data_IF_920897978560
#
_entry.id   IF_920897978560
#
_cell.length_a   1.000
_cell.length_b   1.000
_cell.length_c   1.000
_cell.angle_alpha   90.00
_cell.angle_beta   90.00
_cell.angle_gamma   90.00
#
_symmetry.space_group_name_H-M   'P 1'
#
loop_
_entity.id
_entity.type
_entity.pdbx_description
1 polymer ?
#
# COMPACT_ATOMS: atom_id res chain seq x y z
N UNK A 1 -1.14 12.30 11.37
CA UNK A 1 -2.32 11.17 11.77
C UNK A 1 -1.23 10.12 12.11
N UNK A 2 -2.48 9.15 12.69
CA UNK A 2 -2.13 8.19 13.80
C UNK A 2 -1.37 7.05 12.95
N UNK A 3 -2.45 6.94 11.62
CA UNK A 3 -1.63 6.04 10.60
C UNK A 3 0.11 6.13 9.68
N UNK A 4 0.13 7.85 9.62
CA UNK A 4 1.28 7.84 9.37
C UNK A 4 2.47 7.74 10.30
N UNK A 5 1.95 8.06 11.83
CA UNK A 5 3.12 7.49 12.71
C UNK A 5 3.41 6.37 12.93
N UNK A 6 2.06 5.15 12.68
CA UNK A 6 2.16 3.71 12.44
C UNK A 6 2.74 3.24 11.25
N UNK A 7 2.58 3.89 10.04
CA UNK A 7 3.50 3.32 8.86
C UNK A 7 4.90 3.24 9.17
N UNK A 8 4.95 4.89 10.02
CA UNK A 8 7.33 5.27 10.34
C UNK A 8 7.71 4.31 11.14
N UNK A 9 6.89 3.71 12.19
CA UNK A 9 6.94 2.78 13.07
C UNK A 9 7.09 1.35 12.19
N UNK A 10 6.48 1.10 11.14
CA UNK A 10 6.31 -0.18 10.41
C UNK A 10 7.31 -0.01 9.23
N UNK A 11 7.70 1.24 8.80
CA UNK A 11 9.31 1.24 7.99
C UNK A 11 10.73 1.14 9.20
N UNK A 12 10.61 1.87 10.27
CA UNK A 12 11.71 1.32 11.52
C UNK A 12 12.06 0.08 11.55
N UNK A 13 11.12 -0.65 11.71
CA UNK A 13 10.88 -2.29 11.55
C UNK A 13 11.66 -3.28 10.61
N UNK A 14 11.74 -2.86 9.47
CA UNK A 14 12.45 -3.32 8.65
C UNK A 14 13.91 -3.48 8.44
N UNK A 15 14.28 -4.82 8.48
CA UNK A 15 16.04 -5.09 8.25
C UNK A 15 16.45 -4.46 6.93
N UNK A 16 17.54 -3.66 7.63
CA UNK A 16 18.88 -2.98 6.72
C UNK A 16 19.50 -4.24 6.00
N UNK A 17 19.22 -4.68 4.84
CA UNK A 17 20.54 -5.33 3.83
C UNK A 17 21.87 -4.70 4.30
N UNK A 18 22.85 -5.26 4.27
CA UNK A 18 24.37 -4.33 4.90
C UNK A 18 25.10 -4.10 3.20
N UNK A 19 25.03 -3.04 3.28
CA UNK A 19 26.67 -2.06 2.69
C UNK A 19 26.48 -2.76 1.05
N UNK A 20 26.31 -2.04 0.20
CA UNK A 20 26.78 -1.32 -0.96
C UNK A 20 25.66 -0.42 -1.62
N UNK A 21 26.36 0.78 -1.75
CA UNK A 21 25.53 2.45 -2.33
C UNK A 21 24.04 1.88 -2.76
N UNK A 22 23.26 1.50 -1.83
CA UNK A 22 21.98 0.80 -2.24
C UNK A 22 21.12 1.61 -2.74
N UNK A 23 20.62 1.43 -3.47
CA UNK A 23 19.45 2.51 -4.28
C UNK A 23 18.38 2.76 -2.90
N UNK A 24 18.08 3.98 -2.70
CA UNK A 24 17.22 4.53 -1.28
C UNK A 24 15.98 3.26 -1.18
N UNK A 25 15.68 2.68 -0.37
CA UNK A 25 14.69 2.36 0.10
C UNK A 25 13.49 2.86 -0.37
N UNK A 26 12.37 2.22 -1.19
CA UNK A 26 10.92 2.58 -1.60
C UNK A 26 10.08 2.13 -1.21
N UNK A 27 9.07 2.98 -0.50
CA UNK A 27 8.10 3.45 0.02
C UNK A 27 6.90 3.49 -0.96
N UNK A 28 6.35 2.26 -1.82
CA UNK A 28 5.67 2.16 -2.80
C UNK A 28 4.40 2.36 -2.58
N UNK A 29 4.16 3.29 -2.70
CA UNK A 29 2.52 3.57 -2.23
C UNK A 29 1.34 3.86 -3.49
N UNK A 30 0.68 2.40 -2.92
CA UNK A 30 -0.83 2.27 -3.60
C UNK A 30 -2.24 3.07 -2.73
N UNK A 31 -3.11 4.21 -3.63
CA UNK A 31 -3.83 5.05 -3.63
C UNK A 31 -5.27 4.06 -3.33
N UNK A 32 -5.14 2.85 -3.83
CA UNK A 32 -6.37 2.41 -4.58
C UNK A 32 -6.96 2.59 -6.20
N UNK A 33 -7.76 1.57 -6.25
CA UNK A 33 -8.30 1.71 -7.62
C UNK A 33 -8.50 2.53 -8.23
N UNK A 34 -7.91 3.00 -9.43
CA UNK A 34 -7.97 3.72 -10.98
C UNK A 34 -8.52 2.49 -11.85
N UNK A 35 -9.64 2.07 -11.92
CA UNK A 35 -9.81 0.94 -12.69
C UNK A 35 -10.46 1.66 -13.82
N UNK A 36 -9.64 1.56 -15.15
CA UNK A 36 -9.94 1.26 -16.58
C UNK A 36 -11.62 2.62 -16.19
N UNK A 37 -11.33 4.01 -16.69
CA UNK A 37 -12.69 4.74 -16.40
C UNK A 37 -13.48 5.40 -15.33
N UNK A 38 -13.09 6.46 -15.06
CA UNK A 38 -13.60 7.11 -13.75
C UNK A 38 -13.36 7.26 -12.50
N UNK A 39 -13.31 6.06 -11.94
CA UNK A 39 -12.52 6.05 -10.23
C UNK A 39 -11.42 7.60 -10.30
N UNK A 40 -11.85 8.35 -8.84
CA UNK A 40 -10.99 8.63 -8.25
C UNK A 40 -10.57 8.18 -7.78
N UNK A 41 -9.15 7.82 -7.11
CA UNK A 41 -8.46 7.37 -5.99
C UNK A 41 -9.48 7.69 -4.65
N UNK A 42 -9.26 6.74 -3.66
CA UNK A 42 -9.61 7.02 -2.36
C UNK A 42 -8.95 8.52 -1.76
N UNK A 43 -9.96 9.58 -1.10
CA UNK A 43 -9.70 10.79 -0.82
C UNK A 43 -8.34 10.91 0.62
N UNK A 44 -8.59 9.80 1.26
CA UNK A 44 -7.98 10.05 2.37
C UNK A 44 -6.45 9.10 1.98
N UNK A 45 -6.47 8.12 1.15
CA UNK A 45 -5.27 7.66 0.85
C UNK A 45 -4.53 8.65 -0.33
N UNK A 46 -4.99 9.63 -0.99
CA UNK A 46 -4.48 10.92 -1.76
C UNK A 46 -4.24 11.67 -1.10
N UNK A 47 -4.98 11.79 0.24
CA UNK A 47 -4.27 12.73 1.70
C UNK A 47 -3.07 12.52 2.51
N UNK A 48 -3.03 10.95 2.40
CA UNK A 48 -1.89 10.42 2.87
C UNK A 48 -0.44 10.47 2.02
N UNK A 49 -1.38 9.80 0.57
CA UNK A 49 0.04 9.91 -0.22
C UNK A 49 0.87 11.44 -0.44
N UNK A 50 -0.30 12.45 -0.43
CA UNK A 50 0.23 13.93 -0.99
C UNK A 50 1.31 14.27 0.77
N UNK A 51 0.63 14.21 1.89
CA UNK A 51 1.24 14.36 3.20
C UNK A 51 3.11 13.30 2.73
N UNK A 52 3.11 11.78 2.63
CA UNK A 52 4.35 11.32 2.35
C UNK A 52 5.08 11.86 1.33
N UNK A 53 4.67 12.27 0.23
CA UNK A 53 5.56 13.14 -1.02
C UNK A 53 5.80 14.63 -0.58
N UNK A 54 5.10 15.47 0.50
CA UNK A 54 5.55 16.16 0.35
C UNK A 54 6.76 16.81 1.65
N UNK A 55 6.98 15.41 2.66
CA UNK A 55 8.00 15.32 3.17
C UNK A 55 9.51 15.02 2.72
N UNK A 56 10.58 15.39 3.24
CA UNK A 56 11.97 14.94 2.64
C UNK A 56 11.98 13.79 3.43
N UNK A 57 12.71 12.47 3.04
CA UNK A 57 12.38 10.93 3.51
C UNK A 57 14.14 10.81 3.58
N UNK A 58 15.19 11.05 4.50
CA UNK A 58 16.24 11.13 4.37
C UNK A 58 17.00 9.47 3.59
N UNK A 59 16.20 8.52 3.78
CA UNK A 59 16.73 6.70 3.44
C UNK A 59 15.72 6.53 2.91
N UNK A 60 14.38 6.64 2.47
CA UNK A 60 13.41 6.21 1.61
C UNK A 60 12.94 7.27 0.47
N UNK A 61 12.53 6.52 -0.69
CA UNK A 61 11.91 7.52 -1.70
C UNK A 61 10.75 6.83 -1.97
N UNK A 62 9.58 7.83 -1.49
CA UNK A 62 7.84 7.56 -1.59
C UNK A 62 8.13 8.22 -2.81
N UNK A 63 7.24 6.85 -3.63
CA UNK A 63 6.97 6.43 -4.82
C UNK A 63 5.05 6.11 -5.21
N UNK A 64 4.47 6.85 -5.77
CA UNK A 64 2.86 6.14 -5.94
C UNK A 64 3.41 5.59 -7.28
N UNK A 65 2.21 3.67 -6.40
CA UNK A 65 2.05 3.24 -7.53
C UNK A 65 0.61 2.89 -7.85
N UNK A 66 0.82 1.90 -9.26
CA UNK A 66 -1.07 1.60 -9.64
C UNK A 66 -1.44 -0.08 -9.94
N UNK A 67 -2.34 -0.54 -9.96
CA UNK A 67 -2.55 -1.93 -10.43
C UNK A 67 -2.78 -1.65 -12.10
N UNK A 68 -1.40 -1.59 -12.80
CA UNK A 68 -2.35 -2.35 -14.02
C UNK A 68 -2.99 -3.80 -14.67
N UNK A 69 -3.33 -3.84 -15.68
CA UNK A 69 -3.48 -5.13 -16.15
C UNK A 69 -3.03 -4.95 -17.88
N UNK A 70 -2.44 -5.75 -18.14
CA UNK A 70 -1.37 -5.76 -19.92
C UNK A 70 -1.42 -7.60 -20.32
N UNK A 71 -2.16 -7.74 -21.16
CA UNK A 71 -1.33 -8.90 -21.61
C UNK A 71 -2.75 -10.22 -20.79
N UNK A 72 -3.45 -9.55 -20.19
CA UNK A 72 -4.17 -10.71 -19.13
C UNK A 72 -3.33 -10.99 -17.90
N UNK A 73 -2.01 -10.12 -17.52
CA UNK A 73 -1.71 -10.35 -16.81
C UNK A 73 -1.48 -9.24 -15.76
N UNK A 74 -1.89 -8.74 -14.33
CA UNK A 74 -1.63 -7.65 -13.20
C UNK A 74 -0.06 -7.47 -12.97
N UNK A 75 0.05 -5.77 -12.88
CA UNK A 75 1.31 -6.01 -12.52
C UNK A 75 1.22 -4.36 -12.07
N UNK A 76 1.91 -4.03 -10.49
CA UNK A 76 2.18 -2.54 -10.61
C UNK A 76 2.74 -1.75 -11.23
N UNK A 77 2.69 -0.53 -11.61
CA UNK A 77 3.37 0.08 -12.20
C UNK A 77 3.57 1.24 -11.53
N UNK A 78 5.01 2.44 -11.42
CA UNK A 78 4.70 3.67 -11.07
C UNK A 78 3.67 4.49 -11.45
N UNK A 79 2.94 5.43 -10.82
CA UNK A 79 2.03 6.16 -11.22
C UNK A 79 2.31 7.91 -10.69
N UNK A 80 3.46 8.19 -11.70
CA UNK A 80 4.31 9.36 -11.07
C UNK A 80 3.44 10.47 -11.89
N UNK A 81 3.07 10.53 -12.58
CA UNK A 81 1.77 11.35 -13.27
C UNK A 81 0.90 11.87 -12.16
N UNK A 82 0.46 10.86 -11.02
CA UNK A 82 -0.81 11.22 -10.45
C UNK A 82 0.45 11.88 -9.15
N UNK A 83 1.06 11.31 -8.38
CA UNK A 83 1.93 11.88 -7.60
C UNK A 83 2.56 13.73 -7.97
N UNK A 84 2.55 13.90 -9.33
CA UNK A 84 2.37 15.06 -10.18
C UNK A 84 1.39 15.83 -9.81
N UNK A 85 0.08 15.42 -10.04
CA UNK A 85 -1.13 15.79 -10.12
C UNK A 85 -1.21 16.27 -8.94
N UNK A 86 -1.33 15.23 -7.43
CA UNK A 86 -1.32 15.58 -6.07
C UNK A 86 -0.91 16.63 -5.67
N UNK A 87 0.43 16.95 -6.52
CA UNK A 87 0.93 18.23 -5.80
C UNK A 87 1.10 19.29 -6.74
N UNK A 88 0.38 19.37 -7.54
CA UNK A 88 0.06 20.52 -8.49
C UNK A 88 1.22 20.95 -9.66
N UNK A 89 2.01 20.30 -9.62
CA UNK A 89 2.92 19.95 -10.13
C UNK A 89 2.86 19.85 -12.01
N UNK A 90 3.06 20.82 -12.89
CA UNK A 90 2.46 21.17 -14.32
C UNK A 90 4.14 20.53 -15.18
N UNK A 91 3.37 19.20 -16.17
CA UNK A 91 4.81 19.20 -17.39
C UNK A 91 5.78 18.13 -16.90
N UNK A 92 5.23 17.35 -18.33
CA UNK A 92 6.21 16.38 -19.13
C UNK A 92 5.45 15.02 -18.75
N UNK A 93 5.56 14.17 -20.15
CA UNK A 93 4.85 12.77 -20.04
C UNK A 93 6.33 11.93 -19.56
N UNK A 94 5.64 11.74 -18.06
CA UNK A 94 6.07 10.95 -17.32
C UNK A 94 5.72 9.11 -17.82
N UNK A 95 7.43 9.04 -17.94
CA UNK A 95 7.31 7.33 -17.79
C UNK A 95 6.96 6.27 -16.53
N UNK A 96 5.78 5.73 -16.91
CA UNK A 96 5.25 4.80 -15.58
C UNK A 96 5.47 3.40 -15.91
N UNK A 97 6.85 3.09 -16.08
CA UNK A 97 7.38 1.62 -16.32
C UNK A 97 6.82 0.49 -15.18
N UNK A 98 6.77 -0.54 -15.19
CA UNK A 98 6.69 -1.58 -13.79
C UNK A 98 7.38 -1.39 -13.08
N UNK A 99 6.93 -1.25 -12.09
CA UNK A 99 7.98 -1.58 -9.94
C UNK A 99 8.82 -2.05 -10.33
N UNK A 100 10.41 -2.08 -10.57
CA UNK A 100 11.27 -2.33 -10.03
C UNK A 100 10.91 -2.48 -8.67
N UNK A 101 11.61 -3.66 -7.81
CA UNK A 101 11.40 -4.18 -6.32
C UNK A 101 12.61 -4.72 -6.33
N UNK A 102 12.69 -3.93 -5.09
CA UNK A 102 14.12 -4.67 -3.87
C UNK A 102 13.80 -5.22 -2.93
N UNK A 103 14.61 -5.76 -2.22
CA UNK A 103 15.16 -6.45 -0.63
C UNK A 103 14.86 -4.80 0.13
N UNK A 104 13.51 -5.10 0.88
CA UNK A 104 13.54 -4.28 2.13
C UNK A 104 12.78 -2.75 1.47
N UNK A 105 12.76 -2.65 -0.05
CA UNK A 105 10.75 -2.09 0.26
C UNK A 105 9.93 -2.19 0.63
N UNK A 106 8.84 -1.22 0.75
CA UNK A 106 7.40 -1.07 1.45
C UNK A 106 6.57 -1.17 0.19
N UNK A 107 5.43 -2.11 0.33
CA UNK A 107 4.46 -1.94 0.10
C UNK A 107 3.35 -1.42 0.60
N UNK A 108 2.54 -0.17 0.39
CA UNK A 108 1.72 0.22 1.49
C UNK A 108 0.30 0.61 0.75
N UNK A 109 -0.60 -0.31 0.92
CA UNK A 109 -1.98 -0.37 0.25
C UNK A 109 -2.51 0.75 0.78
N UNK A 110 -2.25 2.09 0.61
CA UNK A 110 -3.10 3.12 0.84
C UNK A 110 -4.74 3.28 1.37
N UNK A 111 -5.26 2.94 0.40
CA UNK A 111 -6.45 2.95 0.18
C UNK A 111 -7.36 1.64 1.63
N UNK A 112 -6.39 0.71 1.71
CA UNK A 112 -7.12 -0.34 2.60
C UNK A 112 -7.17 -1.38 1.61
N UNK A 113 -8.72 -2.37 2.39
CA UNK A 113 -8.73 -3.37 1.26
C UNK A 113 -9.72 -3.16 0.08
N UNK A 114 -9.28 -2.74 -1.35
CA UNK A 114 -9.98 -2.70 -2.25
C UNK A 114 -10.07 -3.98 -3.12
N UNK A 115 -10.97 -3.95 -4.30
CA UNK A 115 -11.46 -4.89 -5.20
C UNK A 115 -10.55 -5.25 -6.06
N UNK A 116 -9.23 -4.04 -6.13
CA UNK A 116 -8.51 -4.47 -7.12
C UNK A 116 -7.08 -4.86 -6.35
N UNK A 117 -6.97 -4.95 -5.05
CA UNK A 117 -5.93 -5.50 -3.81
C UNK A 117 -6.33 -6.73 -3.84
N UNK A 118 -8.10 -7.39 -3.52
CA UNK A 118 -8.56 -8.38 -3.65
C UNK A 118 -8.29 -9.10 -4.76
N UNK A 119 -8.14 -9.16 -6.21
CA UNK A 119 -7.52 -9.40 -7.32
C UNK A 119 -6.10 -9.74 -7.01
N UNK A 120 -5.66 -8.59 -7.25
CA UNK A 120 -4.02 -9.16 -6.96
C UNK A 120 -3.21 -9.84 -6.05
N UNK A 121 -4.30 -10.53 -5.16
CA UNK A 121 -3.81 -11.46 -4.06
C UNK A 121 -4.42 -12.92 -4.68
N UNK A 122 -5.67 -12.84 -5.77
CA UNK A 122 -6.16 -14.00 -5.83
C UNK A 122 -5.08 -14.38 -7.46
N UNK A 123 -4.85 -13.67 -7.80
CA UNK A 123 -3.93 -13.69 -9.23
C UNK A 123 -2.16 -13.54 -9.00
N UNK A 124 -2.32 -13.69 -7.88
CA UNK A 124 -0.32 -13.68 -6.74
C UNK A 124 0.16 -12.77 -7.61
N UNK A 125 0.15 -11.60 -7.94
CA UNK A 125 0.70 -10.60 -8.10
C UNK A 125 1.69 -10.08 -6.61
N UNK A 126 0.31 -9.60 -5.54
CA UNK A 126 0.80 -9.73 -3.97
C UNK A 126 1.60 -10.55 -3.50
N UNK A 127 1.69 -12.15 -4.02
CA UNK A 127 2.82 -12.88 -3.32
C UNK A 127 4.33 -12.83 -4.21
N UNK A 128 4.15 -12.16 -6.08
CA UNK A 128 5.23 -11.75 -6.14
C UNK A 128 6.14 -10.60 -6.03
N UNK A 129 5.07 -9.58 -5.11
CA UNK A 129 5.94 -8.64 -4.56
C UNK A 129 6.41 -8.81 -3.25
N UNK A 130 6.10 -9.84 -2.23
CA UNK A 130 6.66 -10.47 -2.05
C UNK A 130 7.86 -11.17 -1.51
N UNK A 131 7.64 -12.38 -2.90
CA UNK A 131 8.92 -13.16 -3.11
C UNK A 131 10.32 -12.33 -3.79
N UNK A 132 9.86 -10.86 -3.87
CA UNK A 132 10.90 -10.06 -4.81
C UNK A 132 11.57 -9.18 -3.30
N UNK A 133 11.15 -9.65 -2.21
CA UNK A 133 11.51 -8.85 -0.90
C UNK A 133 10.99 -7.77 -0.41
N UNK A 134 9.32 -7.21 -1.13
CA UNK A 134 8.83 -6.48 -0.65
C UNK A 134 8.11 -6.49 0.70
N UNK A 135 7.47 -5.84 1.60
CA UNK A 135 7.20 -5.88 2.54
C UNK A 135 5.61 -5.27 2.33
N UNK A 136 4.36 -5.93 2.93
CA UNK A 136 3.00 -5.63 2.20
C UNK A 136 2.69 -4.71 3.55
N UNK A 137 1.82 -3.79 3.60
CA UNK A 137 1.46 -3.05 4.47
C UNK A 137 0.29 -2.71 4.23
N UNK A 138 -0.56 -3.30 4.68
CA UNK A 138 -2.50 -3.28 4.83
C UNK A 138 -3.25 -2.35 5.91
N UNK A 139 -3.90 -1.41 5.77
CA UNK A 139 -4.45 -0.13 7.10
C UNK A 139 -6.06 -1.28 6.51
N UNK A 140 -6.59 -1.45 7.95
CA UNK A 140 -7.66 -1.93 8.32
C UNK A 140 -8.27 -1.17 8.82
N UNK A 141 -9.35 0.12 7.73
CA UNK A 141 -10.09 0.88 8.02
C UNK A 141 -11.58 0.48 9.06
N UNK A 142 -11.60 1.41 9.76
CA UNK A 142 -13.29 1.05 10.41
C UNK A 142 -14.21 1.42 9.84
N UNK A 143 -15.22 1.33 9.72
CA UNK A 143 -16.71 1.65 9.26
C UNK A 143 -17.00 2.60 9.94
N UNK A 144 -16.95 2.82 11.85
CA UNK A 144 -16.98 3.80 12.48
C UNK A 144 -15.71 4.45 13.30
N UNK A 145 -15.79 5.52 13.97
CA UNK A 145 -14.37 5.72 14.75
C UNK A 145 -14.50 4.52 15.95
N UNK A 146 -13.76 3.14 15.96
CA UNK A 146 -13.19 2.34 16.51
C UNK A 146 -14.30 1.04 16.33
N UNK A 147 -14.66 0.61 15.47
CA UNK A 147 -15.61 -0.05 14.90
C UNK A 147 -15.53 -0.87 13.41
N UNK A 148 -15.25 -1.61 13.64
CA UNK A 148 -15.31 -2.49 11.78
C UNK A 148 -16.00 -2.72 11.35
N UNK A 149 -15.95 -2.61 9.99
CA UNK A 149 -17.31 -3.30 9.16
C UNK A 149 -17.65 -4.91 9.89
N UNK A 150 -18.89 -4.98 9.52
CA UNK A 150 -19.72 -6.56 9.75
C UNK A 150 -18.31 -7.53 9.59
N UNK A 151 -18.07 -8.52 10.43
CA UNK A 151 -17.60 -10.04 10.04
C UNK A 151 -17.94 -10.43 9.27
N UNK A 152 -18.96 -10.76 8.74
CA UNK A 152 -19.82 -11.49 6.85
C UNK A 152 -18.86 -10.51 5.95
N UNK A 153 -18.63 -9.12 6.32
CA UNK A 153 -17.90 -8.70 5.00
C UNK A 153 -16.28 -8.40 5.20
N UNK A 154 -15.90 -8.12 6.42
CA UNK A 154 -14.57 -7.79 6.74
C UNK A 154 -13.61 -9.18 6.53
N UNK A 155 -14.40 -10.31 7.54
CA UNK A 155 -13.78 -11.77 7.64
C UNK A 155 -13.37 -13.12 6.08
N UNK A 156 -14.12 -12.59 4.85
CA UNK A 156 -13.83 -13.49 4.03
C UNK A 156 -12.37 -12.79 3.19
N UNK A 157 -12.68 -10.77 3.38
CA UNK A 157 -11.76 -9.95 2.67
C UNK A 157 -10.10 -10.43 3.04
N UNK A 158 -10.34 -10.71 4.39
CA UNK A 158 -9.23 -10.29 5.52
C UNK A 158 -8.65 -12.08 5.26
N UNK A 159 -9.50 -13.04 5.35
CA UNK A 159 -9.17 -14.53 5.04
C UNK A 159 -8.30 -14.42 3.76
N UNK A 160 -8.51 -13.60 2.57
CA UNK A 160 -8.06 -13.88 1.47
C UNK A 160 -6.68 -13.29 1.25
N UNK A 161 -6.70 -11.84 2.12
CA UNK A 161 -5.24 -10.84 2.04
C UNK A 161 -4.52 -10.72 3.05
N UNK A 162 -4.60 -11.43 4.01
CA UNK A 162 -3.92 -11.75 5.42
C UNK A 162 -2.52 -12.81 5.26
N UNK A 163 -2.70 -13.66 4.03
CA UNK A 163 -1.79 -14.81 4.29
C UNK A 163 -0.45 -13.41 3.06
N UNK A 164 -0.98 -12.53 2.67
CA UNK A 164 0.11 -12.03 1.49
C UNK A 164 0.14 -10.51 2.00
N UNK A 165 0.13 -10.24 3.16
CA UNK A 165 0.36 -8.96 4.10
C UNK A 165 1.69 -9.79 5.48
N UNK A 166 2.20 -8.43 5.91
CA UNK A 166 3.11 -8.97 6.90
C UNK A 166 2.91 -7.82 8.17
N UNK A 167 1.89 -6.76 7.80
CA UNK A 167 1.35 -5.19 8.15
C UNK A 167 0.18 -5.38 8.35
N UNK A 168 -0.55 -5.60 9.76
CA UNK A 168 -2.37 -4.75 9.37
C UNK A 168 -2.02 -3.44 10.01
N UNK A 169 -2.21 -2.39 9.66
CA UNK A 169 -1.68 -1.25 10.41
C UNK A 169 -3.77 -0.95 11.08
N UNK A 170 -3.85 -0.79 12.05
CA UNK A 170 -5.19 -0.73 13.07
C UNK A 170 -4.93 0.83 13.14
N UNK A 171 -6.29 1.32 13.42
CA UNK A 171 -6.19 2.68 13.40
C UNK A 171 -6.69 2.96 15.44
N UNK A 172 -6.31 1.69 16.20
CA UNK A 172 -6.80 1.24 17.48
C UNK A 172 -6.60 0.07 18.14
N UNK A 173 -6.23 0.26 19.14
CA UNK A 173 -5.56 -1.29 20.03
C UNK A 173 -6.89 -1.73 20.02
N UNK A 174 -8.28 -1.07 19.98
CA UNK A 174 -9.77 -2.30 20.23
C UNK A 174 -9.85 -3.04 18.84
N UNK A 175 -9.66 -2.24 17.69
CA UNK A 175 -9.78 -2.94 16.72
C UNK A 175 -8.31 -3.94 16.00
N UNK A 176 -7.48 -3.79 16.78
CA UNK A 176 -5.83 -4.51 16.46
C UNK A 176 -6.22 -6.15 17.79
N UNK A 177 -7.27 -5.73 18.78
CA UNK A 177 -7.71 -7.07 19.48
C UNK A 177 -8.84 -7.68 18.58
N UNK A 178 -9.85 -7.07 17.97
CA UNK A 178 -10.77 -7.57 17.28
C UNK A 178 -10.09 -7.89 15.71
N UNK A 179 -9.34 -7.65 15.47
CA UNK A 179 -8.63 -8.33 14.34
C UNK A 179 -8.03 -10.00 14.42
N UNK A 180 -7.16 -9.53 15.45
CA UNK A 180 -6.81 -10.81 16.46
C UNK A 180 -7.55 -11.79 16.16
N UNK A 181 -9.23 -11.53 16.76
CA UNK A 181 -9.84 -12.33 17.51
C UNK A 181 -10.44 -12.90 15.89
N UNK A 182 -10.65 -12.40 14.92
CA UNK A 182 -11.11 -12.65 13.44
C UNK A 182 -10.65 -13.61 12.82
N UNK A 183 -9.17 -13.44 12.84
CA UNK A 183 -8.17 -13.95 12.14
C UNK A 183 -7.93 -15.40 13.17
N UNK A 184 -8.26 -15.45 14.25
CA UNK A 184 -7.93 -16.58 15.27
C UNK A 184 -6.45 -16.71 15.57
N UNK A 185 -5.78 -15.27 15.96
CA UNK A 185 -4.67 -14.95 16.30
C UNK A 185 -4.06 -14.66 17.88
#
# INVERSE_FOLDING_TARGET
SASLETLAGALARSPAGTQARTPRRQLLVDPGDRTQAQGLPDAHACSQLRALLAQEHSDVRVEPVCLAQEQGARHYRYARKMGAQLLELQGHRMEEPMVDIARGDVFYAAAGITPALIEAAADGTLADLRTRGARIVLPVRAASPGELPPDSELQPQLRQLAPHTDVLLCETEAVAAELKRLLGR
#
